data_IF_187919728715
#
_entry.id   IF_187919728715
#
_cell.length_a   1.000
_cell.length_b   1.000
_cell.length_c   1.000
_cell.angle_alpha   90.00
_cell.angle_beta   90.00
_cell.angle_gamma   90.00
#
_symmetry.space_group_name_H-M   'P 1'
#
loop_
_entity.id
_entity.type
_entity.pdbx_description
1 polymer ?
#
# COMPACT_ATOMS: atom_id res chain seq x y z
N UNK A 1 10.51 17.12 -18.00
CA UNK A 1 10.27 15.94 -17.70
C UNK A 1 11.52 14.74 -16.83
N UNK A 2 12.12 15.74 -15.85
CA UNK A 2 13.14 15.69 -14.98
C UNK A 2 13.28 14.58 -13.97
N UNK A 3 11.99 14.40 -13.24
CA UNK A 3 11.80 13.71 -12.30
C UNK A 3 11.25 12.12 -11.94
N UNK A 4 11.10 12.17 -13.08
CA UNK A 4 10.31 11.17 -13.71
C UNK A 4 11.09 9.38 -13.37
N UNK A 5 12.60 9.37 -13.41
CA UNK A 5 13.49 8.03 -13.85
C UNK A 5 13.68 8.62 -11.99
N UNK A 6 14.17 9.55 -11.62
CA UNK A 6 14.16 9.74 -10.10
C UNK A 6 13.08 9.40 -8.76
N UNK A 7 11.77 9.60 -9.35
CA UNK A 7 10.51 9.06 -8.61
C UNK A 7 10.16 7.79 -8.88
N UNK A 8 10.84 7.26 -10.36
CA UNK A 8 10.44 5.60 -10.54
C UNK A 8 11.01 5.12 -9.37
N UNK A 9 12.66 5.41 -8.92
CA UNK A 9 13.57 4.89 -8.04
C UNK A 9 12.88 4.50 -6.71
N UNK A 10 12.51 6.01 -6.34
CA UNK A 10 11.79 6.14 -5.33
C UNK A 10 10.46 5.09 -4.79
N UNK A 11 9.82 4.97 -6.04
CA UNK A 11 8.52 3.81 -6.10
C UNK A 11 8.93 2.72 -5.57
N UNK A 12 10.48 2.26 -6.10
CA UNK A 12 10.32 1.01 -6.46
C UNK A 12 11.37 0.67 -4.92
N UNK A 13 12.20 1.70 -4.35
CA UNK A 13 12.75 1.95 -2.89
C UNK A 13 11.81 1.07 -2.07
N UNK A 14 10.46 2.63 -1.88
CA UNK A 14 9.84 2.40 -0.70
C UNK A 14 9.11 1.15 -1.12
N UNK A 15 8.65 0.57 -2.04
CA UNK A 15 7.98 -0.38 -2.24
C UNK A 15 8.64 -2.25 -1.94
N UNK A 16 10.48 -2.21 -2.15
CA UNK A 16 11.18 -2.93 -1.21
C UNK A 16 10.98 -3.00 -0.10
N UNK A 17 10.74 -1.42 0.88
CA UNK A 17 11.25 -1.35 2.34
C UNK A 17 9.84 -2.10 2.78
N UNK A 18 8.80 -1.93 2.06
CA UNK A 18 6.99 -2.09 2.55
C UNK A 18 7.27 -3.97 2.68
N UNK A 19 8.19 -4.39 1.74
CA UNK A 19 7.83 -5.49 1.25
C UNK A 19 8.63 -6.88 2.29
N UNK A 20 9.08 -6.51 3.41
CA UNK A 20 9.63 -7.46 4.46
C UNK A 20 8.58 -7.47 5.85
N UNK A 21 7.62 -6.01 5.67
CA UNK A 21 6.77 -6.01 6.75
C UNK A 21 5.52 -6.19 6.13
N UNK A 22 5.09 -7.35 4.66
CA UNK A 22 4.12 -7.49 4.19
C UNK A 22 3.77 -9.03 4.96
N UNK A 23 4.99 -9.36 6.05
CA UNK A 23 4.57 -11.26 6.27
C UNK A 23 4.50 -11.81 5.16
N UNK A 24 4.80 -12.13 3.95
CA UNK A 24 5.14 -13.04 2.98
C UNK A 24 4.98 -14.64 2.93
N UNK A 25 6.55 -14.43 3.43
CA UNK A 25 6.54 -15.78 4.37
C UNK A 25 6.27 -16.59 5.41
N UNK A 26 6.13 -15.52 6.62
CA UNK A 26 6.09 -15.65 7.50
C UNK A 26 5.04 -15.15 8.82
N UNK A 27 4.75 -15.82 9.70
CA UNK A 27 3.65 -14.91 10.45
C UNK A 27 3.78 -13.52 11.17
N UNK A 28 2.95 -12.92 11.66
CA UNK A 28 3.14 -11.32 11.98
C UNK A 28 3.89 -11.82 13.23
N UNK A 29 3.19 -12.85 13.85
CA UNK A 29 4.04 -13.13 15.80
C UNK A 29 5.24 -12.92 15.50
N UNK A 30 5.64 -13.48 14.82
CA UNK A 30 7.55 -13.49 14.61
C UNK A 30 8.18 -12.28 14.54
N UNK A 31 7.50 -10.79 13.86
CA UNK A 31 8.06 -9.95 13.40
C UNK A 31 7.95 -8.81 15.92
N UNK A 32 9.69 -8.10 16.39
CA UNK A 32 9.64 -7.18 16.90
C UNK A 32 8.25 -6.59 16.91
N UNK A 33 7.74 -6.24 17.91
CA UNK A 33 6.50 -5.60 18.43
C UNK A 33 6.11 -4.36 17.83
N UNK A 34 7.18 -3.69 17.55
CA UNK A 34 7.44 -2.31 16.56
C UNK A 34 6.54 -2.62 15.21
N UNK A 35 7.39 -3.59 14.38
CA UNK A 35 7.17 -4.28 13.01
C UNK A 35 5.62 -4.66 13.26
N UNK A 36 5.16 -5.78 13.97
CA UNK A 36 3.84 -5.82 14.11
C UNK A 36 3.00 -4.62 13.96
N UNK A 37 3.22 -3.46 14.68
CA UNK A 37 2.43 -2.08 14.51
C UNK A 37 2.50 -2.08 13.05
N UNK A 38 3.17 -1.69 12.47
CA UNK A 38 3.87 -1.74 11.05
C UNK A 38 3.00 -2.60 10.02
N UNK A 39 3.08 -3.61 10.40
CA UNK A 39 2.17 -4.97 9.54
C UNK A 39 0.62 -4.93 9.80
N UNK A 40 0.57 -4.23 11.11
CA UNK A 40 -1.12 -3.84 11.54
C UNK A 40 -2.01 -2.71 10.60
N UNK A 41 -1.00 -2.06 9.61
CA UNK A 41 -1.33 -0.77 9.18
C UNK A 41 -1.50 -0.96 7.70
N UNK A 42 -0.99 -2.54 7.25
CA UNK A 42 -0.51 -2.83 5.83
C UNK A 42 -1.68 -3.76 5.71
N UNK A 43 -2.36 -3.59 4.78
CA UNK A 43 -3.38 -4.67 3.57
C UNK A 43 -3.23 -5.50 3.91
N UNK A 44 -1.80 -5.79 3.09
CA UNK A 44 -1.02 -6.77 2.50
C UNK A 44 -0.78 -7.68 3.68
N UNK A 45 -0.43 -7.45 4.93
CA UNK A 45 -0.21 -8.05 6.11
C UNK A 45 -1.48 -8.96 6.38
N UNK A 46 -2.03 -8.52 6.31
CA UNK A 46 -3.43 -9.05 6.51
C UNK A 46 -4.45 -9.67 5.92
N UNK A 47 -3.95 -9.89 4.58
CA UNK A 47 -3.93 -10.53 3.45
C UNK A 47 -3.44 -11.93 3.65
N UNK A 48 -2.09 -11.66 3.82
CA UNK A 48 -1.24 -12.92 3.85
C UNK A 48 -1.57 -13.66 5.14
N UNK A 49 -1.89 -13.01 6.39
CA UNK A 49 -2.61 -13.98 7.38
C UNK A 49 -3.78 -14.43 7.31
N UNK A 50 -4.52 -14.02 7.06
CA UNK A 50 -6.02 -14.82 6.89
C UNK A 50 -5.93 -15.82 5.49
N UNK A 51 -4.87 -15.83 4.54
CA UNK A 51 -4.24 -16.70 3.63
C UNK A 51 -3.92 -18.05 4.01
N UNK A 52 -3.12 -17.45 5.05
CA UNK A 52 -2.38 -18.56 5.72
C UNK A 52 -3.87 -19.34 6.74
N UNK A 53 -4.54 -18.54 7.38
CA UNK A 53 -5.29 -19.39 8.24
C UNK A 53 -6.38 -20.20 7.49
N UNK A 54 -7.17 -19.63 6.26
CA UNK A 54 -7.35 -20.67 5.37
C UNK A 54 -7.07 -22.09 4.88
N UNK A 55 -5.34 -21.67 4.54
CA UNK A 55 -4.78 -23.11 4.35
C UNK A 55 -4.62 -23.80 5.55
N UNK A 56 -3.88 -23.24 6.45
CA UNK A 56 -4.37 -24.08 7.88
C UNK A 56 -5.95 -24.56 8.55
N UNK A 57 -6.66 -24.62 7.33
CA UNK A 57 -8.09 -25.07 7.36
C UNK A 57 -8.89 -24.64 9.17
N UNK A 58 -8.45 -23.20 9.31
CA UNK A 58 -9.50 -22.57 10.28
C UNK A 58 -10.45 -21.86 9.89
N UNK A 59 -11.34 -21.43 10.31
CA UNK A 59 -12.60 -20.98 9.74
C UNK A 59 -11.62 -19.02 9.32
N UNK A 60 -12.32 -18.48 8.21
CA UNK A 60 -11.73 -17.61 7.72
C UNK A 60 -11.91 -16.40 8.89
N UNK A 61 -10.62 -15.49 9.47
CA UNK A 61 -11.10 -14.84 10.52
C UNK A 61 -11.74 -13.43 9.56
N UNK A 62 -12.83 -13.03 9.35
CA UNK A 62 -13.86 -12.53 8.87
C UNK A 62 -13.39 -10.88 8.91
N UNK A 63 -12.68 -10.95 10.31
CA UNK A 63 -12.36 -9.68 10.90
C UNK A 63 -11.03 -8.85 10.13
N UNK A 64 -9.90 -9.77 9.68
CA UNK A 64 -8.85 -9.36 8.70
C UNK A 64 -9.15 -9.11 7.31
N UNK A 65 -9.85 -9.87 6.97
CA UNK A 65 -10.37 -9.44 5.38
C UNK A 65 -11.14 -8.05 5.25
N UNK A 66 -12.45 -7.67 6.23
CA UNK A 66 -13.04 -6.62 6.16
C UNK A 66 -12.18 -5.42 6.76
N UNK A 67 -10.95 -5.43 7.62
CA UNK A 67 -10.00 -4.61 7.61
C UNK A 67 -9.24 -4.20 6.48
N UNK A 68 -8.71 -5.56 5.37
CA UNK A 68 -8.14 -5.52 5.09
C UNK A 68 -8.31 -4.71 3.48
N UNK A 69 -9.77 -4.96 3.20
CA UNK A 69 -10.92 -4.35 1.97
C UNK A 69 -10.83 -2.70 2.15
N UNK A 70 -11.45 -2.39 3.86
CA UNK A 70 -11.14 -0.93 3.91
C UNK A 70 -10.08 -0.25 4.05
N UNK A 71 -8.87 -0.83 4.61
CA UNK A 71 -7.59 -0.13 4.17
C UNK A 71 -7.35 0.09 2.80
N UNK A 72 -7.48 -0.88 1.76
CA UNK A 72 -7.59 -1.06 0.59
C UNK A 72 -7.93 -0.30 -0.34
N UNK A 73 -9.77 0.31 0.06
CA UNK A 73 -10.25 1.37 -0.03
C UNK A 73 -10.10 2.67 0.02
N UNK A 74 -9.49 3.13 1.28
CA UNK A 74 -8.70 3.98 2.05
C UNK A 74 -7.72 4.47 1.28
N UNK A 75 -6.66 3.65 0.75
CA UNK A 75 -5.66 4.00 0.21
C UNK A 75 -5.77 4.34 -1.38
N UNK A 76 -7.18 3.73 -2.32
CA UNK A 76 -7.35 4.13 -3.34
C UNK A 76 -7.96 5.58 -3.16
N UNK A 77 -8.62 5.91 -2.30
CA UNK A 77 -9.59 6.98 -2.14
C UNK A 77 -8.31 8.12 -1.86
N UNK A 78 -7.48 8.03 -1.34
CA UNK A 78 -6.13 8.78 -0.80
C UNK A 78 -5.69 9.08 -2.16
N UNK A 79 -5.10 8.07 -2.54
CA UNK A 79 -4.54 7.73 -3.95
C UNK A 79 -5.11 8.71 -5.08
N UNK A 80 -6.47 8.26 -5.19
CA UNK A 80 -7.60 9.43 -6.19
C UNK A 80 -7.45 10.70 -6.02
N UNK A 81 -7.26 11.00 -4.97
CA UNK A 81 -7.41 12.20 -4.37
C UNK A 81 -6.14 12.90 -4.66
N UNK A 82 -4.99 12.46 -3.90
CA UNK A 82 -3.77 12.67 -4.30
C UNK A 82 -3.52 13.39 -5.68
N UNK A 83 -3.64 11.92 -6.38
CA UNK A 83 -3.95 12.21 -8.13
C UNK A 83 -4.18 13.39 -8.90
N UNK A 84 -5.36 13.76 -8.10
CA UNK A 84 -6.68 14.82 -8.74
C UNK A 84 -5.69 16.09 -8.52
N UNK A 85 -5.68 16.13 -7.08
CA UNK A 85 -4.87 17.01 -6.44
C UNK A 85 -3.53 18.03 -7.92
N UNK A 86 -2.35 16.43 -7.76
CA UNK A 86 -1.35 16.65 -8.49
C UNK A 86 -1.60 17.46 -9.83
N UNK A 87 -3.02 16.78 -10.65
CA UNK A 87 -3.29 17.32 -11.57
C UNK A 87 -3.61 18.23 -11.88
N UNK A 88 -4.85 18.84 -10.85
CA UNK A 88 -5.31 20.25 -10.75
C UNK A 88 -4.39 21.45 -10.99
N UNK A 89 -2.82 21.30 -9.35
CA UNK A 89 -1.82 21.67 -9.40
C UNK A 89 -1.50 22.41 -10.58
N UNK A 90 -1.09 21.03 -11.83
CA UNK A 90 -0.39 20.73 -13.14
C UNK A 90 -1.58 21.88 -13.84
N UNK A 91 -2.42 21.35 -13.89
CA UNK A 91 -3.30 22.57 -14.76
C UNK A 91 -2.98 24.50 -14.40
N UNK A 92 -3.26 24.07 -13.06
CA UNK A 92 -3.16 25.46 -12.46
C UNK A 92 -1.37 26.13 -12.73
N UNK A 93 -0.67 25.36 -13.34
CA UNK A 93 0.86 26.20 -13.38
C UNK A 93 0.87 25.84 -14.68
N UNK A 94 -0.23 25.90 -15.48
CA UNK A 94 0.61 26.22 -17.52
C UNK A 94 1.18 25.54 -17.70
N UNK A 95 1.05 24.30 -17.64
CA UNK A 95 2.34 22.91 -18.47
C UNK A 95 1.56 22.46 -19.78
N UNK A 96 0.09 23.00 -19.71
CA UNK A 96 -0.61 22.15 -21.25
C UNK A 96 -0.91 23.53 -22.32
N UNK A 97 -0.35 24.58 -22.10
CA UNK A 97 0.05 25.46 -23.30
C UNK A 97 1.29 25.42 -24.03
N UNK A 98 1.83 24.72 -23.67
CA UNK A 98 3.27 25.22 -24.21
C UNK A 98 4.02 23.78 -25.27
N UNK A 99 3.28 23.02 -25.72
CA UNK A 99 3.16 21.84 -26.32
C UNK A 99 2.05 21.05 -27.05
N UNK A 100 0.91 21.88 -27.88
CA UNK A 100 0.47 21.73 -29.02
C UNK A 100 0.71 22.54 -30.05
#
# INVERSE_FOLDING_TARGET
MRFGNQANILAWAISFMIMPFSAVFYPVSILPGWAQAVASVLPTAHIFEAMRTVLASKPTPRGHLEAAAVLDAVFLIVGFAYARAMFATLRRRGYVTRYM
#
